data_IF_412978983043
#
_entry.id   IF_412978983043
#
_cell.length_a   1.000
_cell.length_b   1.000
_cell.length_c   1.000
_cell.angle_alpha   90.00
_cell.angle_beta   90.00
_cell.angle_gamma   90.00
#
_symmetry.space_group_name_H-M   'P 1'
#
loop_
_entity.id
_entity.type
_entity.pdbx_description
1 polymer ?
#
# COMPACT_ATOMS: atom_id res chain seq x y z
N UNK A 1 -6.53 53.85 16.48
CA UNK A 1 -6.54 52.43 17.10
C UNK A 1 -6.65 51.13 16.70
N UNK A 2 -5.36 50.70 16.58
CA UNK A 2 -5.89 49.24 16.06
C UNK A 2 -6.58 48.64 16.92
N UNK A 3 -7.59 47.40 16.09
CA UNK A 3 -8.64 47.18 16.94
C UNK A 3 -7.82 45.59 17.30
N UNK A 4 -8.53 44.88 18.18
CA UNK A 4 -7.65 43.55 18.62
C UNK A 4 -7.97 42.82 17.20
N UNK A 5 -9.13 42.77 16.28
CA UNK A 5 -8.92 41.92 15.10
C UNK A 5 -7.74 42.46 13.55
N UNK A 6 -6.76 43.62 13.55
CA UNK A 6 -5.97 43.81 13.13
C UNK A 6 -4.51 43.82 13.56
N UNK A 7 -5.06 43.16 14.94
CA UNK A 7 -3.53 42.87 15.96
C UNK A 7 -3.17 41.36 15.91
N UNK A 8 -4.01 40.77 15.66
CA UNK A 8 -3.63 39.20 15.94
C UNK A 8 -2.89 38.53 14.94
N UNK A 9 -3.14 39.09 13.06
CA UNK A 9 -2.49 38.67 12.00
C UNK A 9 -1.04 38.91 11.81
N UNK A 10 -0.86 40.33 12.82
CA UNK A 10 0.45 40.80 12.59
C UNK A 10 1.23 40.49 13.59
N UNK A 11 0.56 39.99 14.93
CA UNK A 11 1.31 38.85 15.80
C UNK A 11 1.56 37.68 15.28
N UNK A 12 0.83 37.17 14.60
CA UNK A 12 1.31 35.70 13.99
C UNK A 12 2.13 35.47 12.96
N UNK A 13 2.32 36.85 12.12
CA UNK A 13 3.63 37.26 11.14
C UNK A 13 4.34 37.72 11.99
N UNK A 14 4.83 38.12 12.70
CA UNK A 14 6.03 38.94 12.98
C UNK A 14 6.70 37.15 14.25
N UNK A 15 5.90 36.50 14.85
CA UNK A 15 5.66 35.11 15.31
C UNK A 15 6.36 33.95 13.70
N UNK A 16 5.99 34.08 13.14
CA UNK A 16 6.24 33.23 11.69
C UNK A 16 7.91 33.89 11.34
N UNK A 17 7.85 35.34 11.26
CA UNK A 17 9.00 36.11 10.63
C UNK A 17 10.13 35.28 11.67
N UNK A 18 9.89 35.78 13.17
CA UNK A 18 11.22 35.43 14.06
C UNK A 18 11.55 33.72 13.97
N UNK A 19 10.31 32.80 13.85
CA UNK A 19 10.54 31.79 13.61
C UNK A 19 11.55 31.65 12.44
N UNK A 20 11.25 31.95 11.41
CA UNK A 20 12.35 32.04 10.13
C UNK A 20 13.68 32.15 10.49
N UNK A 21 14.02 32.85 10.91
CA UNK A 21 14.95 33.68 11.07
C UNK A 21 15.84 33.04 12.13
N UNK A 22 15.46 32.31 13.26
CA UNK A 22 15.84 31.54 14.26
C UNK A 22 16.50 30.26 14.45
N UNK A 23 15.12 29.37 13.99
CA UNK A 23 15.04 27.62 13.67
C UNK A 23 15.44 27.23 12.63
N UNK A 24 15.35 27.94 11.43
CA UNK A 24 14.85 27.02 10.63
C UNK A 24 14.21 26.31 10.16
N UNK A 25 12.76 26.56 10.99
CA UNK A 25 11.45 25.71 10.61
C UNK A 25 10.43 26.03 10.45
N UNK A 26 10.34 25.51 8.90
CA UNK A 26 8.80 25.95 8.13
C UNK A 26 8.24 25.40 8.46
N UNK A 27 7.15 25.24 9.69
CA UNK A 27 6.25 25.07 10.27
C UNK A 27 5.56 26.08 10.50
N UNK A 28 4.20 25.90 9.65
CA UNK A 28 3.33 26.90 9.47
C UNK A 28 2.12 26.47 10.36
N UNK A 29 1.97 25.67 11.02
CA UNK A 29 1.02 24.83 11.88
C UNK A 29 0.63 25.15 13.47
N UNK A 30 1.60 25.87 13.87
CA UNK A 30 1.38 26.82 14.82
C UNK A 30 0.94 28.20 14.76
N UNK A 31 1.17 28.60 13.86
CA UNK A 31 0.00 29.82 13.06
C UNK A 31 -1.14 29.58 12.84
N UNK A 32 -1.64 28.71 12.38
CA UNK A 32 -2.88 28.12 11.79
C UNK A 32 -3.85 28.03 12.69
N UNK A 33 -3.08 27.29 14.36
CA UNK A 33 -3.77 26.98 15.18
C UNK A 33 -4.30 27.93 16.07
N UNK A 34 -3.17 29.15 16.02
CA UNK A 34 -3.92 30.50 16.74
C UNK A 34 -4.78 30.76 16.01
N UNK A 35 -4.91 31.16 14.81
CA UNK A 35 -5.98 31.29 13.89
C UNK A 35 -7.47 30.81 14.26
N UNK A 36 -7.15 29.09 14.40
CA UNK A 36 -8.41 28.61 14.50
C UNK A 36 -8.85 28.76 15.99
N UNK A 37 -8.14 29.11 16.84
CA UNK A 37 -8.33 29.44 18.16
C UNK A 37 -9.07 30.93 18.12
N UNK A 38 -8.39 31.57 17.64
CA UNK A 38 -9.45 32.80 17.14
C UNK A 38 -10.60 32.93 16.73
N UNK A 39 -10.65 32.19 15.87
CA UNK A 39 -12.32 31.36 15.08
C UNK A 39 -13.12 31.14 15.70
N UNK A 40 -12.33 29.81 16.93
CA UNK A 40 -13.80 29.61 18.44
C UNK A 40 -13.95 30.59 18.72
N UNK A 41 -13.27 31.68 19.29
CA UNK A 41 -13.65 32.59 20.41
C UNK A 41 -14.52 33.58 19.23
N UNK A 42 -14.32 33.99 17.72
CA UNK A 42 -15.74 34.65 17.43
C UNK A 42 -16.85 33.91 17.61
N UNK A 43 -16.70 32.31 17.14
CA UNK A 43 -17.90 31.31 16.99
C UNK A 43 -18.59 31.40 18.30
N UNK A 44 -18.17 31.92 19.48
CA UNK A 44 -18.39 31.46 20.98
C UNK A 44 -19.35 33.10 20.93
N UNK A 45 -18.58 33.99 20.36
CA UNK A 45 -18.93 35.30 20.18
C UNK A 45 -20.54 35.51 20.04
N UNK A 46 -20.83 34.87 18.86
CA UNK A 46 -21.73 34.39 18.34
C UNK A 46 -22.72 33.86 18.22
N UNK A 47 -22.97 33.27 19.36
CA UNK A 47 -23.46 31.90 20.58
C UNK A 47 -23.43 30.69 19.42
N UNK A 48 -22.76 30.30 18.29
CA UNK A 48 -22.43 29.16 18.01
C UNK A 48 -21.77 28.29 18.27
N UNK A 49 -22.16 27.54 19.57
CA UNK A 49 -21.13 26.41 20.79
C UNK A 49 -21.16 25.61 20.31
N UNK A 50 -22.14 24.91 19.70
CA UNK A 50 -21.74 23.71 19.10
C UNK A 50 -20.90 23.59 17.68
N UNK A 51 -20.83 24.74 17.07
CA UNK A 51 -19.39 24.65 15.90
C UNK A 51 -18.34 24.92 16.59
N UNK A 52 -17.89 25.57 17.81
CA UNK A 52 -16.77 26.53 18.38
C UNK A 52 -16.54 25.04 19.23
N UNK A 53 -16.97 24.06 19.41
CA UNK A 53 -16.63 23.14 20.18
C UNK A 53 -16.22 22.23 18.99
N UNK A 54 -16.81 21.45 18.28
CA UNK A 54 -16.30 21.01 17.13
C UNK A 54 -15.42 21.48 16.40
N UNK A 55 -15.11 22.27 16.06
CA UNK A 55 -13.91 22.80 15.78
C UNK A 55 -12.64 22.92 16.46
N UNK A 56 -12.76 23.07 17.85
CA UNK A 56 -11.87 22.94 18.90
C UNK A 56 -11.43 21.68 19.19
N UNK A 57 -11.79 20.35 19.03
CA UNK A 57 -11.91 19.11 19.36
C UNK A 57 -11.06 18.47 18.30
N UNK A 58 -11.71 19.15 16.83
CA UNK A 58 -11.03 18.38 15.69
C UNK A 58 -9.93 18.71 15.57
N UNK A 59 -9.42 20.27 15.84
CA UNK A 59 -8.21 21.08 15.70
C UNK A 59 -7.30 20.37 17.07
N UNK A 60 -7.45 20.02 18.46
CA UNK A 60 -6.66 19.10 18.92
C UNK A 60 -6.50 17.90 18.47
N UNK A 61 -7.13 17.51 18.01
CA UNK A 61 -7.45 16.00 17.04
C UNK A 61 -6.43 16.02 15.89
N UNK A 62 -6.21 16.73 15.20
CA UNK A 62 -5.16 16.99 14.08
C UNK A 62 -4.16 17.48 14.38
N UNK A 63 -4.14 18.53 15.57
CA UNK A 63 -2.55 18.75 16.27
C UNK A 63 -2.21 17.69 16.93
N UNK A 64 -2.35 16.55 17.58
CA UNK A 64 -2.21 15.18 18.42
C UNK A 64 -1.82 14.43 16.90
N UNK A 65 -2.42 14.18 16.34
CA UNK A 65 -2.49 13.10 14.96
C UNK A 65 -1.02 14.21 13.87
N UNK A 66 -0.51 15.14 14.05
CA UNK A 66 0.48 16.02 13.24
C UNK A 66 1.44 15.50 13.93
N UNK A 67 1.83 15.44 15.21
CA UNK A 67 2.80 14.79 15.87
C UNK A 67 3.35 12.93 15.44
N UNK A 68 2.61 11.95 15.39
CA UNK A 68 2.31 11.02 15.12
C UNK A 68 2.85 10.96 13.74
N UNK A 69 2.11 11.61 12.71
CA UNK A 69 2.29 11.49 11.02
C UNK A 69 3.56 12.00 10.59
N UNK A 70 4.35 12.78 11.75
CA UNK A 70 5.71 13.52 11.61
C UNK A 70 6.69 12.62 11.77
N UNK A 71 6.62 12.16 13.27
CA UNK A 71 7.33 10.73 14.04
C UNK A 71 7.18 9.69 12.49
N UNK A 72 6.26 9.11 11.85
CA UNK A 72 6.09 8.35 11.04
C UNK A 72 6.91 8.88 9.59
N UNK A 73 6.96 10.23 8.72
CA UNK A 73 6.93 10.61 8.19
C UNK A 73 8.74 11.15 8.25
N UNK A 74 9.13 10.81 9.06
CA UNK A 74 10.70 10.32 9.60
C UNK A 74 11.40 9.40 9.33
N UNK A 75 10.78 8.35 9.52
CA UNK A 75 11.02 7.36 9.07
C UNK A 75 10.81 6.71 7.18
N UNK A 76 10.32 7.51 6.62
CA UNK A 76 9.70 7.18 5.18
C UNK A 76 10.52 8.29 4.51
N UNK A 77 11.52 7.81 3.63
CA UNK A 77 12.31 8.83 2.78
C UNK A 77 11.18 9.52 1.33
N UNK A 78 11.63 10.84 1.66
CA UNK A 78 10.69 11.93 1.32
C UNK A 78 10.51 11.25 -0.44
N UNK A 79 11.42 10.83 -0.98
CA UNK A 79 11.11 9.91 -2.69
C UNK A 79 9.77 8.81 -2.13
N UNK A 80 9.39 8.39 -1.19
CA UNK A 80 8.28 7.55 -0.28
C UNK A 80 7.42 8.34 -0.99
N UNK A 81 7.35 8.98 -0.03
CA UNK A 81 5.88 10.00 0.39
C UNK A 81 5.95 10.77 -1.31
N UNK A 82 6.75 11.33 -2.07
CA UNK A 82 5.99 11.97 -3.10
C UNK A 82 5.98 10.82 -4.13
N UNK A 83 6.21 9.62 -4.15
CA UNK A 83 5.71 8.73 -5.21
C UNK A 83 4.10 8.28 -4.91
N UNK A 84 3.96 8.37 -3.46
CA UNK A 84 2.67 7.95 -2.72
C UNK A 84 1.55 8.99 -3.08
N UNK A 85 1.97 10.47 -3.03
CA UNK A 85 1.34 11.82 -3.39
C UNK A 85 0.94 12.06 -4.95
N UNK A 86 2.13 11.27 -5.55
CA UNK A 86 1.33 10.91 -7.08
C UNK A 86 0.61 10.41 -7.18
N UNK A 87 1.31 8.97 -6.78
CA UNK A 87 0.00 7.96 -7.01
C UNK A 87 -1.35 8.07 -6.33
N UNK A 88 -1.69 8.65 -5.06
CA UNK A 88 -2.84 9.46 -4.92
C UNK A 88 -3.03 10.49 -6.26
N UNK A 89 -2.58 11.33 -6.39
CA UNK A 89 -3.03 12.52 -7.42
C UNK A 89 -3.41 11.66 -8.95
N UNK A 90 -2.63 10.78 -9.79
CA UNK A 90 -3.00 10.21 -10.87
C UNK A 90 -4.19 9.09 -10.20
N UNK A 91 -4.92 8.52 -9.52
CA UNK A 91 -6.01 7.64 -8.52
C UNK A 91 -6.88 8.65 -8.87
N UNK A 92 -6.78 9.72 -7.96
CA UNK A 92 -7.70 10.59 -7.79
C UNK A 92 -8.21 11.32 -8.74
N UNK A 93 -7.24 12.35 -9.66
CA UNK A 93 -7.52 12.33 -10.81
C UNK A 93 -8.19 11.34 -11.68
N UNK A 94 -7.67 10.63 -12.90
CA UNK A 94 -7.55 9.66 -13.61
C UNK A 94 -8.54 8.81 -13.31
N UNK A 95 -8.92 8.24 -12.61
CA UNK A 95 -10.38 7.59 -11.63
C UNK A 95 -11.78 7.91 -12.35
N UNK A 96 -12.37 9.15 -11.75
CA UNK A 96 -13.28 9.95 -12.08
C UNK A 96 -12.91 10.25 -13.68
N UNK A 97 -12.39 10.37 -14.37
CA UNK A 97 -12.14 10.46 -15.61
C UNK A 97 -12.27 9.71 -16.73
N UNK A 98 -12.45 8.16 -16.24
CA UNK A 98 -12.30 6.98 -16.98
C UNK A 98 -13.72 6.57 -17.05
N UNK A 99 -14.33 5.99 -18.27
CA UNK A 99 -15.10 5.34 -18.73
C UNK A 99 -15.66 4.17 -17.51
N UNK A 100 -16.95 4.46 -16.78
CA UNK A 100 -17.23 2.99 -16.45
C UNK A 100 -18.31 2.15 -17.60
N UNK A 101 -17.85 2.35 -18.85
CA UNK A 101 -18.80 1.54 -19.69
C UNK A 101 -17.86 0.74 -20.29
N UNK A 102 -17.89 -0.66 -20.91
CA UNK A 102 -17.17 -1.66 -22.07
C UNK A 102 -16.67 -0.93 -23.19
N UNK A 103 -15.66 -0.88 -23.59
CA UNK A 103 -15.32 0.18 -24.81
C UNK A 103 -15.07 -0.89 -26.10
N UNK A 104 -14.69 -2.29 -25.67
CA UNK A 104 -14.91 -3.29 -26.75
C UNK A 104 -15.85 -4.45 -26.55
N UNK A 105 -15.37 -5.07 -27.61
CA UNK A 105 -15.99 -6.20 -28.09
C UNK A 105 -15.37 -7.73 -26.66
N UNK A 106 -14.51 -7.08 -26.34
CA UNK A 106 -13.67 -7.77 -24.98
C UNK A 106 -13.64 -7.41 -23.87
N UNK A 107 -15.22 -6.74 -23.52
CA UNK A 107 -16.06 -6.15 -22.74
C UNK A 107 -14.56 -5.21 -21.61
N UNK A 108 -13.70 -4.53 -22.33
CA UNK A 108 -12.61 -4.10 -21.22
C UNK A 108 -12.90 -2.47 -20.69
N UNK A 109 -13.19 -3.01 -19.15
CA UNK A 109 -13.72 -1.35 -18.97
C UNK A 109 -12.80 -0.70 -18.25
N UNK A 110 -12.06 0.64 -18.90
CA UNK A 110 -10.96 1.18 -18.34
C UNK A 110 -11.45 2.06 -16.38
N UNK A 111 -12.41 1.91 -16.35
CA UNK A 111 -12.69 2.34 -14.93
C UNK A 111 -12.26 1.28 -14.03
N UNK A 112 -12.77 -0.02 -14.13
CA UNK A 112 -12.58 -1.25 -13.44
C UNK A 112 -11.03 -1.52 -13.41
N UNK A 113 -10.74 -1.68 -14.86
CA UNK A 113 -9.16 -2.14 -15.05
C UNK A 113 -8.47 -1.00 -13.85
N UNK A 114 -8.27 0.06 -13.82
CA UNK A 114 -7.63 1.16 -13.05
C UNK A 114 -7.90 1.09 -11.44
N UNK A 115 -9.36 0.79 -11.39
CA UNK A 115 -9.77 0.33 -9.40
C UNK A 115 -9.04 -1.06 -9.17
N UNK A 116 -8.56 -1.84 -10.24
CA UNK A 116 -7.81 -3.00 -9.77
C UNK A 116 -6.61 -2.57 -9.31
N UNK A 117 -5.72 -1.54 -10.89
CA UNK A 117 -4.31 -1.15 -10.63
C UNK A 117 -4.26 -0.56 -9.02
N UNK A 118 -5.11 0.42 -9.01
CA UNK A 118 -5.33 1.20 -7.68
C UNK A 118 -4.96 0.59 -6.78
N UNK A 119 -6.16 -0.89 -6.21
CA UNK A 119 -6.32 -1.41 -5.42
C UNK A 119 -5.20 -2.37 -4.75
N UNK A 120 -4.61 -3.27 -6.18
CA UNK A 120 -3.16 -4.03 -5.59
C UNK A 120 -2.02 -3.27 -5.49
N UNK A 121 -2.28 -2.22 -5.81
CA UNK A 121 -0.88 -0.82 -5.45
C UNK A 121 -1.33 -0.47 -3.83
N UNK A 122 -2.23 -0.15 -3.70
CA UNK A 122 -2.35 0.05 -2.43
C UNK A 122 -2.27 -1.25 -1.32
N UNK A 123 -2.53 -2.35 -1.76
CA UNK A 123 -2.18 -3.48 -0.60
C UNK A 123 -0.85 -3.62 -0.85
N UNK A 124 -0.16 -3.64 -1.76
CA UNK A 124 1.72 -3.58 -1.87
C UNK A 124 2.13 -2.21 -1.28
N UNK A 125 1.89 -1.36 -1.26
CA UNK A 125 2.34 -0.18 -0.31
C UNK A 125 2.41 0.15 1.12
N UNK A 126 0.72 -0.40 1.33
CA UNK A 126 0.59 -1.02 2.21
C UNK A 126 1.77 -1.56 3.36
N UNK A 127 1.62 -2.86 2.55
CA UNK A 127 2.71 -4.18 3.25
C UNK A 127 4.21 -3.48 3.16
N UNK A 128 4.55 -2.53 2.24
CA UNK A 128 5.86 -1.41 1.90
C UNK A 128 6.20 -0.80 3.22
N UNK A 129 5.52 -0.06 3.46
CA UNK A 129 5.62 1.01 4.68
C UNK A 129 5.44 0.03 6.09
N UNK A 130 4.55 -1.45 6.04
CA UNK A 130 4.67 -2.04 7.45
C UNK A 130 6.52 -2.22 7.68
N UNK A 131 6.93 -2.80 6.26
CA UNK A 131 8.24 -3.41 5.76
C UNK A 131 9.45 -2.28 6.82
N UNK A 132 8.99 -0.93 6.38
CA UNK A 132 9.75 -0.09 6.46
C UNK A 132 9.76 0.37 7.77
N UNK A 133 8.73 0.55 8.46
CA UNK A 133 8.82 0.69 9.72
C UNK A 133 9.02 0.04 11.11
N UNK A 134 9.17 -1.40 10.33
CA UNK A 134 9.86 -2.20 11.18
C UNK A 134 11.21 -2.46 11.27
N UNK A 135 11.91 -1.34 10.40
CA UNK A 135 13.45 -1.70 10.41
C UNK A 135 14.28 -2.76 10.24
N UNK A 136 13.53 -3.70 9.96
CA UNK A 136 14.05 -5.10 9.84
C UNK A 136 14.44 -5.86 10.68
N UNK A 137 13.76 -5.16 12.04
CA UNK A 137 13.93 -6.30 13.16
C UNK A 137 12.98 -7.37 13.39
N UNK A 138 12.39 -7.65 12.86
CA UNK A 138 11.63 -9.17 12.31
C UNK A 138 12.32 -10.39 11.73
N UNK A 139 13.40 -10.13 11.46
CA UNK A 139 14.70 -10.62 11.06
C UNK A 139 14.15 -11.28 10.21
N UNK A 140 14.24 -12.40 9.10
CA UNK A 140 14.15 -13.46 7.97
C UNK A 140 12.78 -13.30 7.65
N UNK A 141 11.77 -13.98 8.72
CA UNK A 141 10.53 -14.62 8.69
C UNK A 141 9.59 -13.35 8.81
N UNK A 142 9.46 -12.04 9.50
CA UNK A 142 9.18 -11.17 9.35
C UNK A 142 9.14 -10.45 7.51
N UNK A 143 9.87 -10.25 7.33
CA UNK A 143 10.66 -9.55 5.92
C UNK A 143 9.65 -10.54 4.84
N UNK A 144 10.04 -11.88 4.79
CA UNK A 144 9.26 -13.14 3.96
C UNK A 144 7.32 -12.75 3.96
N UNK A 145 7.23 -12.44 5.31
CA UNK A 145 5.89 -12.22 5.49
C UNK A 145 5.25 -10.96 4.79
N UNK A 146 6.67 -9.59 5.07
CA UNK A 146 5.49 -8.70 4.70
C UNK A 146 6.26 -8.49 3.28
N UNK A 147 7.05 -8.90 2.77
CA UNK A 147 7.72 -9.23 1.31
C UNK A 147 6.46 -9.92 0.18
N UNK A 148 6.00 -11.33 1.15
CA UNK A 148 5.25 -11.94 0.09
C UNK A 148 3.80 -11.01 0.04
N UNK A 149 3.40 -10.46 1.38
CA UNK A 149 2.41 -9.38 0.62
C UNK A 149 2.11 -8.02 -0.08
N UNK A 150 3.85 -7.72 -0.14
CA UNK A 150 4.54 -6.61 -1.16
C UNK A 150 4.28 -7.40 -2.28
N UNK A 151 4.64 -8.51 -2.87
CA UNK A 151 5.14 -9.42 -3.77
C UNK A 151 5.74 -10.87 -3.70
N UNK A 152 5.37 -11.62 -3.55
CA UNK A 152 5.71 -12.85 -3.39
C UNK A 152 6.71 -13.22 -4.41
N UNK A 153 6.90 -13.16 -5.83
CA UNK A 153 7.79 -13.71 -6.62
C UNK A 153 8.77 -12.89 -6.35
N UNK A 154 8.75 -11.27 -6.53
CA UNK A 154 10.16 -10.51 -5.81
C UNK A 154 11.03 -11.29 -4.32
N UNK A 155 10.10 -11.30 -3.66
CA UNK A 155 10.81 -12.17 -2.36
C UNK A 155 10.97 -13.45 -2.71
N UNK A 156 10.61 -14.14 -3.45
CA UNK A 156 10.88 -15.46 -3.45
C UNK A 156 12.51 -15.54 -3.88
N UNK A 157 12.63 -14.72 -5.51
CA UNK A 157 13.72 -14.66 -5.72
C UNK A 157 15.03 -13.99 -4.85
N UNK A 158 14.44 -12.99 -4.37
CA UNK A 158 15.60 -12.07 -3.09
C UNK A 158 16.07 -13.27 -2.41
N UNK A 159 15.38 -14.08 -1.61
CA UNK A 159 15.58 -15.01 -0.33
C UNK A 159 16.26 -16.28 -1.28
N UNK A 160 15.83 -16.67 -2.30
CA UNK A 160 16.50 -17.62 -2.47
C UNK A 160 17.71 -17.05 -3.42
N UNK A 161 18.30 -16.05 -4.26
CA UNK A 161 20.00 -15.34 -4.07
C UNK A 161 20.11 -15.28 -2.54
N UNK A 162 19.53 -15.48 -1.20
CA UNK A 162 20.03 -14.87 -0.09
C UNK A 162 20.32 -15.97 0.05
N UNK A 163 19.84 -17.47 0.03
CA UNK A 163 20.05 -18.96 0.52
C UNK A 163 21.86 -19.35 0.10
N UNK A 164 21.67 -18.61 -1.86
CA UNK A 164 22.50 -19.19 -2.09
C UNK A 164 24.38 -18.63 -1.58
N UNK A 165 23.77 -17.58 -1.06
CA UNK A 165 24.88 -16.62 -0.30
C UNK A 165 25.66 -16.96 1.24
N UNK A 166 24.15 -17.46 1.80
CA UNK A 166 24.38 -17.10 3.07
C UNK A 166 24.22 -18.33 3.83
N UNK A 167 24.31 -19.66 2.81
CA UNK A 167 23.86 -20.98 3.11
C UNK A 167 23.31 -21.82 4.05
N UNK A 168 22.01 -20.81 4.70
CA UNK A 168 20.93 -21.14 5.84
C UNK A 168 19.82 -21.44 4.80
N UNK A 169 19.83 -22.51 4.20
CA UNK A 169 18.40 -23.17 3.26
C UNK A 169 17.52 -23.05 3.98
N UNK A 170 17.40 -23.42 4.93
CA UNK A 170 15.91 -24.10 5.81
C UNK A 170 15.61 -23.08 5.95
N UNK A 171 15.98 -21.69 6.19
CA UNK A 171 15.57 -20.36 7.00
C UNK A 171 14.51 -19.65 6.28
N UNK A 172 15.61 -19.62 4.79
CA UNK A 172 15.26 -18.82 3.50
C UNK A 172 14.07 -19.37 2.47
N UNK A 173 13.68 -20.75 2.65
CA UNK A 173 12.70 -21.90 1.81
C UNK A 173 11.65 -21.65 2.71
N UNK A 174 11.99 -21.93 4.21
CA UNK A 174 10.93 -21.59 4.95
C UNK A 174 10.17 -20.46 4.94
N UNK A 175 11.27 -19.34 4.57
CA UNK A 175 10.52 -17.85 4.24
C UNK A 175 9.61 -17.82 3.09
N UNK A 176 10.34 -18.52 2.11
CA UNK A 176 9.62 -18.38 0.73
C UNK A 176 8.20 -18.75 0.38
N UNK A 177 8.18 -20.35 1.89
CA UNK A 177 6.73 -20.50 2.05
C UNK A 177 6.08 -20.21 2.70
N UNK A 178 6.08 -19.40 3.34
CA UNK A 178 6.17 -18.44 4.45
C UNK A 178 5.20 -16.88 3.07
N UNK A 179 6.00 -16.34 2.50
CA UNK A 179 5.86 -15.34 1.18
C UNK A 179 4.58 -15.70 0.49
N UNK A 180 4.91 -17.11 0.21
CA UNK A 180 3.50 -17.53 -0.78
C UNK A 180 2.29 -18.11 -0.25
N UNK A 181 2.44 -18.29 1.36
CA UNK A 181 1.12 -18.47 2.05
C UNK A 181 -0.17 -17.50 2.26
N UNK A 182 1.22 -15.88 2.37
CA UNK A 182 0.57 -14.56 2.47
C UNK A 182 0.15 -14.11 1.09
N UNK A 183 0.69 -15.21 0.06
CA UNK A 183 -0.03 -14.46 -1.22
C UNK A 183 -1.39 -14.68 -1.84
N UNK A 184 -1.98 -16.04 -0.81
CA UNK A 184 -2.58 -16.26 -1.17
C UNK A 184 -3.93 -15.78 -0.17
N UNK A 185 -3.37 -15.75 0.73
CA UNK A 185 -4.29 -14.29 1.84
C UNK A 185 -4.60 -13.09 1.41
N UNK A 186 -3.33 -12.44 0.04
CA UNK A 186 -3.92 -11.59 -0.22
C UNK A 186 -5.06 -11.13 -1.80
N UNK A 187 -4.54 -12.20 -2.08
CA UNK A 187 -5.55 -13.07 -2.96
C UNK A 187 -7.08 -13.04 -2.62
N UNK A 188 -7.55 -14.06 -1.80
CA UNK A 188 -9.32 -13.66 -0.94
C UNK A 188 -8.78 -12.32 -0.79
N UNK A 189 -8.44 -11.37 -0.09
CA UNK A 189 -8.88 -9.98 0.11
C UNK A 189 -9.10 -9.08 -0.94
N UNK A 190 -8.06 -9.60 -2.33
CA UNK A 190 -8.70 -8.81 -3.64
C UNK A 190 -10.02 -9.62 -4.13
N UNK A 191 -10.02 -10.29 -4.52
CA UNK A 191 -11.26 -10.89 -4.67
C UNK A 191 -12.32 -10.96 -3.65
N UNK A 192 -12.09 -10.61 -2.55
CA UNK A 192 -13.49 -9.93 -1.63
C UNK A 192 -14.24 -8.35 -2.12
N UNK A 193 -12.95 -7.75 -2.84
CA UNK A 193 -12.93 -6.25 -3.08
C UNK A 193 -13.92 -5.82 -4.26
N UNK A 194 -13.81 -7.24 -5.18
CA UNK A 194 -13.84 -7.27 -6.65
C UNK A 194 -14.81 -8.08 -7.11
N UNK A 195 -14.85 -9.30 -6.82
CA UNK A 195 -15.99 -10.51 -7.03
C UNK A 195 -16.29 -11.85 -5.76
N UNK A 196 -16.61 -11.05 -4.90
CA UNK A 196 -17.38 -11.84 -4.14
C UNK A 196 -18.08 -13.44 -4.57
N UNK A 197 -18.30 -13.29 -5.32
CA UNK A 197 -19.38 -14.93 -5.66
C UNK A 197 -17.64 -15.88 -6.09
N UNK A 198 -17.21 -15.34 -6.61
CA UNK A 198 -15.79 -16.18 -6.86
C UNK A 198 -14.96 -15.96 -6.00
N UNK A 199 -14.78 -15.35 -5.28
CA UNK A 199 -14.71 -15.45 -3.45
C UNK A 199 -14.57 -16.35 -2.81
N UNK A 200 -16.08 -16.51 -2.73
CA UNK A 200 -17.08 -18.04 -2.12
C UNK A 200 -16.24 -18.87 -2.77
N UNK A 201 -15.90 -18.96 -3.74
CA UNK A 201 -15.63 -20.32 -4.63
C UNK A 201 -13.96 -20.76 -4.06
N UNK A 202 -13.33 -19.71 -4.34
CA UNK A 202 -11.81 -19.77 -4.25
C UNK A 202 -11.33 -19.84 -2.80
N UNK A 203 -12.11 -19.08 -1.82
CA UNK A 203 -11.30 -18.89 -0.51
C UNK A 203 -11.05 -20.15 -0.18
N UNK A 204 -12.14 -20.92 0.67
CA UNK A 204 -11.59 -22.20 0.85
C UNK A 204 -10.49 -22.92 0.09
N UNK A 205 -10.17 -23.25 -1.12
CA UNK A 205 -9.01 -23.74 -1.56
C UNK A 205 -7.68 -22.77 -0.99
N UNK A 206 -7.67 -21.80 -1.22
CA UNK A 206 -6.85 -20.73 -0.80
C UNK A 206 -6.37 -20.92 0.64
N UNK A 207 -7.34 -20.56 1.64
CA UNK A 207 -7.15 -20.91 2.81
C UNK A 207 -6.62 -22.04 3.22
N UNK A 208 -6.77 -23.17 2.47
CA UNK A 208 -6.06 -24.50 2.93
C UNK A 208 -4.72 -24.43 2.37
N UNK A 209 -4.44 -23.74 1.00
CA UNK A 209 -3.02 -23.64 0.76
C UNK A 209 -2.26 -22.56 1.57
N UNK A 210 -2.79 -21.49 1.63
CA UNK A 210 -2.14 -20.51 2.73
C UNK A 210 -1.87 -21.40 3.94
N UNK A 211 -2.76 -22.02 4.97
CA UNK A 211 -2.70 -22.34 5.96
C UNK A 211 -1.11 -23.49 6.13
N UNK A 212 -1.37 -24.51 5.27
CA UNK A 212 -0.09 -25.19 4.28
C UNK A 212 1.31 -24.75 4.16
N UNK A 213 1.04 -23.52 3.71
CA UNK A 213 2.08 -23.02 3.11
C UNK A 213 2.92 -22.49 4.45
N UNK A 214 2.13 -21.74 5.58
CA UNK A 214 2.82 -20.82 6.76
C UNK A 214 2.67 -21.91 7.38
N UNK A 215 2.03 -22.93 7.30
CA UNK A 215 2.04 -24.44 8.63
C UNK A 215 3.99 -24.64 7.97
N UNK A 216 4.16 -25.45 6.98
CA UNK A 216 5.48 -25.96 6.32
C UNK A 216 6.39 -24.93 6.39
N UNK A 217 6.29 -23.61 5.86
CA UNK A 217 7.35 -22.94 6.27
C UNK A 217 7.27 -22.22 7.48
N UNK A 218 6.64 -22.38 8.66
CA UNK A 218 6.86 -22.28 9.94
C UNK A 218 7.99 -22.99 10.47
N UNK A 219 7.76 -24.31 10.23
CA UNK A 219 8.06 -25.59 11.16
C UNK A 219 9.35 -25.95 10.31
N UNK A 220 10.00 -25.22 8.37
CA UNK A 220 10.94 -25.36 7.94
C UNK A 220 11.77 -24.61 8.36
N UNK A 221 11.27 -23.51 8.61
CA UNK A 221 12.32 -22.49 8.73
C UNK A 221 12.68 -22.43 10.26
N UNK A 222 12.60 -23.09 11.20
CA UNK A 222 13.05 -23.86 12.54
C UNK A 222 13.97 -24.80 12.59
N UNK A 223 14.22 -25.58 11.56
CA UNK A 223 15.21 -26.42 11.37
C UNK A 223 16.58 -26.22 10.93
N UNK A 224 16.54 -24.69 10.81
CA UNK A 224 18.33 -24.23 10.87
C UNK A 224 18.62 -23.77 12.09
N UNK A 225 19.91 -23.67 12.18
CA UNK A 225 20.50 -23.29 13.05
C UNK A 225 20.39 -21.62 13.02
N UNK A 226 19.84 -21.06 14.35
CA UNK A 226 19.51 -19.58 14.00
C UNK A 226 20.94 -18.91 14.36
N UNK A 227 21.71 -18.62 13.09
CA UNK A 227 22.50 -17.47 13.85
C UNK A 227 22.18 -16.37 13.74
N UNK A 228 23.04 -15.37 14.31
CA UNK A 228 22.51 -14.04 14.48
C UNK A 228 22.34 -13.25 13.04
N UNK A 229 21.74 -13.45 12.29
CA UNK A 229 22.18 -12.91 10.73
C UNK A 229 21.56 -11.26 11.10
N UNK A 230 22.52 -10.06 10.86
CA UNK A 230 22.27 -9.12 10.92
C UNK A 230 21.95 -8.71 9.51
N UNK A 231 20.45 -8.10 10.01
CA UNK A 231 19.15 -7.82 9.23
C UNK A 231 19.34 -6.60 8.49
N UNK A 232 20.73 -6.26 8.58
CA UNK A 232 20.93 -5.03 7.48
C UNK A 232 20.83 -4.80 6.14
N UNK A 233 20.83 -5.98 5.32
CA UNK A 233 20.44 -5.96 4.09
C UNK A 233 19.60 -6.53 3.74
N UNK A 234 18.61 -6.16 4.09
CA UNK A 234 17.33 -6.61 4.09
C UNK A 234 16.56 -5.83 3.09
N UNK A 235 16.18 -6.81 2.28
CA UNK A 235 15.25 -6.71 0.64
C UNK A 235 15.04 -5.14 0.23
N UNK A 236 16.47 -4.35 -0.33
CA UNK A 236 15.64 -3.64 -1.12
C UNK A 236 15.07 -3.37 -2.31
N UNK A 237 13.42 -3.55 -1.35
CA UNK A 237 12.30 -3.07 -2.64
C UNK A 237 11.65 -1.89 -3.23
N UNK A 238 12.30 -1.98 -4.00
CA UNK A 238 11.55 -0.87 -4.89
C UNK A 238 10.27 -0.70 -4.78
N UNK A 239 9.79 0.95 -4.83
CA UNK A 239 8.61 1.50 -3.99
C UNK A 239 7.37 1.06 -5.40
N UNK A 240 6.74 0.23 -4.91
CA UNK A 240 5.48 -0.30 -5.73
C UNK A 240 4.76 0.67 -5.94
N UNK A 241 5.09 2.27 -5.74
CA UNK A 241 4.34 3.16 -6.52
C UNK A 241 4.70 3.96 -7.42
N UNK A 242 6.05 3.33 -8.26
CA UNK A 242 6.23 4.02 -9.03
C UNK A 242 5.49 3.73 -10.02
N UNK A 243 5.03 5.15 -10.71
CA UNK A 243 3.98 4.68 -12.00
C UNK A 243 4.51 3.82 -12.76
N UNK A 244 5.56 3.66 -12.94
CA UNK A 244 6.00 2.67 -14.02
C UNK A 244 5.45 1.19 -13.82
N UNK A 245 5.58 1.09 -12.70
CA UNK A 245 4.97 -0.32 -11.81
C UNK A 245 3.78 -0.63 -12.17
N UNK A 246 2.85 0.50 -12.40
CA UNK A 246 1.38 0.44 -11.92
C UNK A 246 0.71 0.19 -13.03
N UNK A 247 1.64 0.82 -14.37
CA UNK A 247 1.20 1.52 -15.45
C UNK A 247 1.40 -0.33 -16.37
N UNK A 248 3.03 -0.96 -15.87
CA UNK A 248 3.14 -1.90 -16.61
C UNK A 248 2.02 -3.07 -16.51
N UNK A 249 1.81 -2.94 -14.50
CA UNK A 249 0.51 -3.89 -14.07
C UNK A 249 -0.35 -3.91 -14.90
N UNK A 250 -0.75 -2.55 -15.18
CA UNK A 250 -2.33 -2.32 -15.96
C UNK A 250 -2.25 -2.77 -17.51
N UNK A 251 -0.85 -2.59 -18.55
CA UNK A 251 -0.77 -3.41 -19.77
C UNK A 251 -1.01 -4.70 -19.46
N UNK A 252 0.21 -5.50 -18.69
CA UNK A 252 -0.55 -6.91 -18.53
C UNK A 252 -1.30 -7.44 -18.02
N UNK A 253 -2.53 -6.32 -16.95
CA UNK A 253 -3.36 -7.19 -16.71
C UNK A 253 -4.64 -7.14 -17.74
N UNK A 254 -5.04 -5.87 -19.39
CA UNK A 254 -5.35 -6.23 -20.30
C UNK A 254 -4.91 -6.91 -20.95
N UNK A 255 -3.56 -7.52 -21.46
CA UNK A 255 -3.23 -8.55 -22.27
C UNK A 255 -3.54 -10.07 -21.49
N UNK A 256 -3.93 -9.59 -20.20
CA UNK A 256 -4.37 -11.29 -19.77
C UNK A 256 -5.95 -10.89 -19.61
N UNK A 257 -7.00 -10.12 -19.68
CA UNK A 257 -8.51 -9.84 -19.88
C UNK A 257 -8.41 -10.16 -21.46
N UNK A 258 -7.89 -9.86 -22.44
CA UNK A 258 -7.10 -10.24 -23.68
C UNK A 258 -7.59 -11.83 -24.19
N UNK A 259 -6.01 -12.36 -23.24
CA UNK A 259 -5.90 -13.19 -23.49
C UNK A 259 -6.57 -14.94 -23.34
N UNK A 260 -7.69 -14.32 -21.81
CA UNK A 260 -8.32 -14.96 -21.07
C UNK A 260 -10.00 -14.94 -22.18
N UNK A 261 -9.89 -14.20 -22.91
CA UNK A 261 -11.08 -14.12 -23.85
C UNK A 261 -10.86 -14.60 -25.10
N UNK A 262 -9.86 -14.52 -25.57
CA UNK A 262 -9.13 -15.10 -26.51
C UNK A 262 -8.87 -16.70 -26.38
N UNK A 263 -8.52 -17.23 -25.62
CA UNK A 263 -8.18 -18.71 -24.56
C UNK A 263 -9.74 -19.49 -24.73
N UNK A 264 -11.21 -18.68 -23.70
CA UNK A 264 -12.01 -18.63 -23.88
C UNK A 264 -12.79 -18.94 -25.39
N UNK A 265 -12.68 -18.18 -26.48
CA UNK A 265 -13.48 -17.89 -27.32
C UNK A 265 -12.37 -19.34 -28.81
N UNK A 266 -11.53 -19.26 -28.51
CA UNK A 266 -10.58 -20.35 -29.49
C UNK A 266 -10.52 -21.93 -29.00
N UNK A 267 -10.32 -22.04 -27.50
CA UNK A 267 -9.83 -23.26 -27.04
C UNK A 267 -10.76 -23.71 -25.65
N UNK A 268 -11.94 -23.00 -25.46
CA UNK A 268 -12.57 -22.93 -24.81
C UNK A 268 -12.35 -23.78 -22.99
N UNK A 269 -12.97 -24.25 -21.94
CA UNK A 269 -12.27 -24.39 -21.03
C UNK A 269 -10.66 -24.88 -20.78
N UNK A 270 -10.30 -25.58 -21.91
CA UNK A 270 -8.88 -26.38 -21.90
C UNK A 270 -7.69 -24.89 -22.02
N UNK A 271 -8.40 -23.85 -22.57
CA UNK A 271 -7.36 -22.73 -23.02
C UNK A 271 -7.59 -21.98 -21.62
N UNK A 272 -8.90 -21.68 -20.80
CA UNK A 272 -8.09 -21.06 -19.34
C UNK A 272 -7.46 -22.14 -18.79
N UNK A 273 -7.01 -22.79 -18.10
CA UNK A 273 -6.68 -24.11 -17.44
C UNK A 273 -4.74 -23.73 -18.12
N UNK A 274 -4.82 -24.23 -19.24
CA UNK A 274 -3.94 -23.67 -20.00
C UNK A 274 -2.96 -22.39 -19.84
N UNK A 275 -4.01 -21.58 -19.83
CA UNK A 275 -3.40 -20.03 -19.71
C UNK A 275 -2.96 -19.93 -17.81
N UNK A 276 -3.98 -20.43 -17.24
CA UNK A 276 -3.84 -20.80 -15.92
C UNK A 276 -2.72 -21.07 -15.21
N UNK A 277 -2.06 -22.38 -15.96
CA UNK A 277 -0.88 -23.02 -15.53
C UNK A 277 0.27 -22.33 -15.83
N UNK A 278 0.01 -21.75 -17.23
CA UNK A 278 1.61 -20.65 -17.17
C UNK A 278 1.47 -19.58 -16.50
N UNK A 279 0.32 -19.04 -16.71
CA UNK A 279 0.64 -17.46 -15.57
C UNK A 279 0.74 -17.80 -14.22
N UNK A 280 0.14 -18.95 -13.59
CA UNK A 280 0.47 -19.60 -12.04
C UNK A 280 2.68 -19.97 -11.96
N UNK A 281 3.19 -20.02 -13.18
CA UNK A 281 4.65 -19.80 -12.81
C UNK A 281 4.76 -18.11 -12.72
N UNK A 282 4.34 -16.93 -13.92
CA UNK A 282 4.66 -16.21 -13.63
C UNK A 282 4.53 -15.03 -13.04
N UNK A 283 3.00 -14.62 -12.61
CA UNK A 283 1.93 -13.93 -12.30
C UNK A 283 0.81 -14.20 -11.93
N UNK A 284 0.18 -14.44 -10.90
CA UNK A 284 -1.21 -14.95 -11.06
C UNK A 284 -1.93 -13.51 -10.61
N UNK A 285 -1.82 -12.67 -9.81
CA UNK A 285 -2.08 -11.36 -9.80
C UNK A 285 -3.45 -10.59 -10.99
N UNK A 286 -2.54 -10.69 -11.78
CA UNK A 286 -3.50 -10.44 -13.28
C UNK A 286 -3.86 -11.19 -13.68
N UNK A 287 -3.72 -12.45 -13.83
CA UNK A 287 -5.01 -13.85 -13.77
C UNK A 287 -6.43 -13.46 -12.85
N UNK A 288 -5.77 -13.80 -12.03
CA UNK A 288 -6.63 -14.16 -11.28
C UNK A 288 -8.09 -12.32 -10.97
N UNK A 289 -7.23 -11.88 -11.13
CA UNK A 289 -7.88 -10.00 -11.18
C UNK A 289 -8.73 -10.28 -12.66
N UNK A 290 -8.13 -10.84 -13.50
CA UNK A 290 -8.45 -10.82 -14.93
C UNK A 290 -9.78 -11.61 -14.87
N UNK A 291 -10.52 -12.67 -14.12
CA UNK A 291 -11.16 -14.01 -14.07
C UNK A 291 -12.36 -12.97 -12.99
N UNK A 292 -11.80 -12.04 -12.39
CA UNK A 292 -12.84 -11.64 -11.15
C UNK A 292 -13.95 -10.13 -11.57
#
# INVERSE_FOLDING_TARGET
TLSLHDALPIFLWISYWHKLSSTGGSGLASEMSGLVTYLVGVLIYHEMLWVATTLTVASVLLLELKTHLEALAQRIETTDILNFAKFLLLSGVILPLLPDTPLSEYQINPFKIWLVVVAVSAVSYGSYVLQRLTKGQGGVILAAILGGAYSSTVTTVVLARRSKKEGQDHLFSGGILLASGVMYLRLIILLALFNQELMKQLAPAFLVLAMLAITVGWLWSRQGDVTDLKTSDMIETKNPLEISAALLFAVLFVAMLVATHLAIKYLGQNGVYTLASVMGVADVDPFIMGMA
#
